data_IF_833081641108
#
_entry.id   IF_833081641108
#
_cell.length_a   1.000
_cell.length_b   1.000
_cell.length_c   1.000
_cell.angle_alpha   90.00
_cell.angle_beta   90.00
_cell.angle_gamma   90.00
#
_symmetry.space_group_name_H-M   'P 1'
#
loop_
_entity.id
_entity.type
_entity.pdbx_description
1 polymer ?
#
# COMPACT_ATOMS: atom_id res chain seq x y z
N UNK A 1 9.12 -11.28 -23.63
CA UNK A 1 8.88 -10.10 -22.83
C UNK A 1 9.57 -9.76 -21.59
N UNK A 2 10.21 -8.16 -21.49
CA UNK A 2 10.90 -8.16 -20.16
C UNK A 2 9.89 -8.55 -18.93
N UNK A 3 10.06 -9.37 -17.96
CA UNK A 3 9.70 -9.53 -16.57
C UNK A 3 8.63 -8.53 -15.62
N UNK A 4 7.87 -8.93 -15.07
CA UNK A 4 7.05 -8.47 -14.05
C UNK A 4 7.39 -8.24 -12.58
N UNK A 5 7.46 -7.32 -12.11
CA UNK A 5 7.83 -7.09 -10.74
C UNK A 5 6.34 -7.23 -9.55
N UNK A 6 6.57 -7.82 -9.10
CA UNK A 6 5.54 -7.66 -7.68
C UNK A 6 5.98 -6.78 -6.58
N UNK A 7 6.03 -5.70 -6.05
CA UNK A 7 6.44 -5.21 -5.29
C UNK A 7 5.89 -5.78 -3.61
N UNK A 8 6.45 -6.26 -2.99
CA UNK A 8 6.31 -7.14 -1.67
C UNK A 8 7.44 -6.81 -0.70
N UNK A 9 7.92 -7.12 0.64
CA UNK A 9 8.50 -7.20 1.82
C UNK A 9 9.46 -8.26 1.75
N UNK A 10 10.56 -8.06 2.67
CA UNK A 10 11.82 -9.01 2.88
C UNK A 10 11.26 -10.74 3.04
N UNK A 11 10.12 -10.24 4.14
CA UNK A 11 9.58 -11.89 4.02
C UNK A 11 7.65 -11.67 4.10
N UNK A 12 7.03 -12.95 4.12
CA UNK A 12 5.60 -12.87 4.12
C UNK A 12 5.02 -13.85 5.05
N UNK A 13 6.69 -14.08 5.86
CA UNK A 13 6.41 -15.81 6.69
C UNK A 13 5.35 -15.72 8.00
N UNK A 14 4.97 -14.55 8.40
CA UNK A 14 3.52 -14.13 9.37
C UNK A 14 2.52 -14.16 8.65
N UNK A 15 2.23 -14.26 7.41
CA UNK A 15 1.49 -13.55 6.90
C UNK A 15 0.95 -14.36 5.39
N UNK A 16 -1.15 -14.20 5.08
CA UNK A 16 -1.18 -15.50 3.98
C UNK A 16 -1.48 -14.23 2.61
N UNK A 17 -0.38 -14.51 1.67
CA UNK A 17 -0.52 -13.98 0.33
C UNK A 17 -0.70 -14.84 -0.55
N UNK A 18 -2.30 -14.56 -1.79
CA UNK A 18 -2.58 -15.36 -2.40
C UNK A 18 -1.79 -15.12 -3.81
N UNK A 19 -0.72 -14.46 -3.98
CA UNK A 19 -0.18 -14.14 -5.32
C UNK A 19 0.29 -15.12 -6.19
N UNK A 20 0.70 -16.13 -5.45
CA UNK A 20 0.83 -17.69 -6.38
C UNK A 20 -0.48 -18.14 -7.45
N UNK A 21 -1.34 -17.99 -6.98
CA UNK A 21 -2.70 -18.36 -7.57
C UNK A 21 -2.63 -17.02 -8.91
N UNK A 22 -2.66 -16.07 -8.72
CA UNK A 22 -2.26 -15.16 -10.16
C UNK A 22 -0.98 -15.38 -10.86
N UNK A 23 0.55 -15.53 -10.25
CA UNK A 23 1.58 -15.57 -11.02
C UNK A 23 1.26 -16.97 -11.46
N UNK A 24 0.93 -18.15 -11.63
CA UNK A 24 0.60 -19.13 -12.06
C UNK A 24 0.43 -19.41 -13.15
N UNK A 25 -0.78 -18.33 -13.24
CA UNK A 25 -2.01 -17.92 -14.87
C UNK A 25 -0.86 -17.18 -15.21
N UNK A 26 0.14 -16.27 -15.23
CA UNK A 26 1.14 -15.44 -15.65
C UNK A 26 1.70 -16.12 -16.39
N UNK A 27 2.36 -16.95 -15.68
CA UNK A 27 3.27 -18.16 -16.48
C UNK A 27 3.12 -18.67 -17.66
N UNK A 28 1.71 -19.30 -17.07
CA UNK A 28 0.86 -20.06 -18.10
C UNK A 28 0.72 -19.44 -19.74
N UNK A 29 0.59 -17.72 -19.13
CA UNK A 29 0.63 -17.13 -20.30
C UNK A 29 1.88 -16.50 -21.04
N UNK A 30 2.63 -17.07 -20.53
CA UNK A 30 4.31 -16.67 -21.17
C UNK A 30 4.94 -15.50 -20.17
N UNK A 31 4.26 -15.09 -18.99
CA UNK A 31 4.76 -13.91 -18.51
C UNK A 31 5.32 -14.42 -17.28
N UNK A 32 6.64 -13.87 -17.19
CA UNK A 32 7.55 -14.38 -15.77
C UNK A 32 7.51 -12.59 -15.00
N UNK A 33 7.12 -13.54 -13.32
CA UNK A 33 7.02 -12.48 -12.35
C UNK A 33 8.17 -12.95 -11.69
N UNK A 34 8.48 -11.56 -10.87
CA UNK A 34 9.42 -11.54 -9.60
C UNK A 34 9.22 -11.17 -8.76
N UNK A 35 9.24 -11.81 -7.62
CA UNK A 35 8.99 -10.79 -6.68
C UNK A 35 9.70 -10.02 -5.88
N UNK A 36 10.14 -8.79 -5.72
CA UNK A 36 10.80 -7.90 -5.50
C UNK A 36 10.67 -6.98 -3.98
N UNK A 37 11.70 -7.19 -2.97
CA UNK A 37 11.29 -6.71 -1.63
C UNK A 37 11.37 -4.70 -2.16
N UNK A 38 10.57 -4.15 -1.56
CA UNK A 38 10.34 -2.64 -2.17
C UNK A 38 11.79 -2.04 -0.79
N UNK A 39 12.48 -3.02 0.08
CA UNK A 39 13.51 -2.38 0.89
C UNK A 39 15.00 -3.02 -0.03
N UNK A 40 14.70 -4.14 -1.42
CA UNK A 40 16.08 -4.22 -2.04
C UNK A 40 16.79 -2.77 -2.27
N UNK A 41 18.16 -3.51 -1.83
CA UNK A 41 18.98 -2.25 -2.22
C UNK A 41 19.61 -2.11 -3.33
N UNK A 42 18.97 -1.63 -4.04
CA UNK A 42 19.40 -0.95 -5.74
C UNK A 42 18.65 -1.87 -6.46
N UNK A 43 17.43 -1.94 -6.63
CA UNK A 43 16.85 -2.75 -7.65
C UNK A 43 16.98 -2.07 -8.89
N UNK A 44 17.74 -2.66 -10.06
CA UNK A 44 17.17 -2.49 -11.26
C UNK A 44 16.24 -1.99 -11.76
N UNK A 45 15.32 -0.89 -11.94
CA UNK A 45 13.69 -1.03 -12.46
C UNK A 45 13.49 -1.22 -13.66
N UNK A 46 14.36 -0.74 -14.79
CA UNK A 46 14.86 -0.99 -16.40
C UNK A 46 14.96 -2.47 -16.60
N UNK A 47 14.79 -3.27 -15.73
CA UNK A 47 14.34 -4.67 -16.03
C UNK A 47 13.79 -5.02 -16.67
N UNK A 48 12.31 -4.31 -15.73
CA UNK A 48 11.02 -4.88 -15.78
C UNK A 48 9.92 -3.85 -16.46
N UNK A 49 9.07 -4.15 -17.51
CA UNK A 49 8.30 -4.15 -18.16
C UNK A 49 7.10 -3.06 -17.23
N UNK A 50 6.45 -4.17 -16.32
CA UNK A 50 5.47 -3.60 -15.50
C UNK A 50 6.02 -4.08 -13.59
N UNK A 51 5.51 -2.76 -12.93
CA UNK A 51 5.86 -3.10 -11.38
C UNK A 51 4.15 -2.94 -11.01
N UNK A 52 3.98 -3.96 -9.98
CA UNK A 52 2.87 -3.58 -8.71
C UNK A 52 2.62 -3.91 -7.89
N UNK A 53 2.15 -3.34 -7.17
CA UNK A 53 2.22 -3.37 -5.73
C UNK A 53 1.35 -4.21 -5.06
N UNK A 54 1.92 -4.90 -4.67
CA UNK A 54 1.41 -6.82 -3.79
C UNK A 54 1.19 -6.53 -2.16
N UNK A 55 2.06 -7.05 -2.18
CA UNK A 55 2.12 -6.98 -0.37
C UNK A 55 3.45 -6.82 0.36
N UNK A 56 3.45 -5.37 0.01
CA UNK A 56 4.35 -4.44 0.58
C UNK A 56 4.11 -4.04 2.45
N UNK A 57 3.52 -5.02 3.22
CA UNK A 57 2.60 -4.20 4.69
C UNK A 57 3.21 -3.70 5.74
N UNK A 58 4.26 -3.89 5.14
CA UNK A 58 4.95 -3.01 6.28
C UNK A 58 5.28 -1.43 5.64
N UNK A 59 5.17 -1.48 4.85
CA UNK A 59 4.96 0.03 4.40
C UNK A 59 5.05 1.24 5.13
N UNK A 60 4.14 0.87 6.31
CA UNK A 60 3.18 1.96 6.94
C UNK A 60 4.20 2.31 8.50
N UNK A 61 5.51 1.57 8.61
CA UNK A 61 6.51 1.87 9.57
C UNK A 61 7.80 2.46 8.91
N UNK A 62 7.37 2.84 7.59
CA UNK A 62 8.44 4.05 6.78
C UNK A 62 7.41 4.58 5.67
N UNK A 63 6.50 5.23 5.55
CA UNK A 63 5.88 5.30 4.37
C UNK A 63 6.54 6.15 3.29
N UNK A 64 7.35 7.39 4.22
CA UNK A 64 8.29 8.33 2.68
C UNK A 64 9.29 7.62 2.60
N UNK A 65 9.52 6.43 2.78
CA UNK A 65 10.58 5.50 2.20
C UNK A 65 10.50 4.83 1.26
N UNK A 66 9.35 4.19 1.21
CA UNK A 66 8.22 3.61 0.24
C UNK A 66 7.75 4.63 -0.78
N UNK A 67 7.34 5.87 -0.82
CA UNK A 67 6.93 6.97 -1.49
C UNK A 67 7.97 7.20 -2.43
N UNK A 68 9.12 7.22 -2.07
CA UNK A 68 10.17 7.32 -2.32
C UNK A 68 11.01 5.95 -3.58
N UNK A 69 10.79 4.98 -3.07
CA UNK A 69 10.88 3.92 -4.22
C UNK A 69 9.93 3.91 -5.40
N UNK A 70 8.65 3.82 -4.97
CA UNK A 70 7.87 4.52 -5.98
C UNK A 70 8.00 5.73 -6.89
N UNK A 71 8.47 6.22 -6.57
CA UNK A 71 9.14 7.65 -7.16
C UNK A 71 10.56 7.09 -8.07
N UNK A 72 11.42 6.08 -7.98
CA UNK A 72 12.38 5.73 -8.20
C UNK A 72 11.91 4.68 -9.87
N UNK A 73 10.42 3.97 -9.56
CA UNK A 73 9.88 3.25 -9.94
C UNK A 73 9.48 3.99 -11.27
N UNK A 74 8.63 4.93 -10.85
CA UNK A 74 8.39 6.08 -12.01
C UNK A 74 8.99 6.69 -12.71
N UNK A 75 10.28 6.97 -12.75
CA UNK A 75 11.46 7.70 -13.48
C UNK A 75 12.19 6.43 -14.15
N UNK A 76 11.88 5.42 -13.63
CA UNK A 76 12.68 4.32 -14.90
C UNK A 76 11.78 4.08 -16.24
N UNK A 77 12.11 3.13 -16.89
CA UNK A 77 10.88 2.46 -17.71
C UNK A 77 10.19 1.53 -17.48
N UNK A 78 10.11 0.94 -16.39
CA UNK A 78 8.76 0.22 -16.25
C UNK A 78 7.95 0.78 -15.78
N UNK A 79 6.31 0.58 -16.27
CA UNK A 79 5.31 1.29 -15.93
C UNK A 79 4.95 0.52 -14.58
N UNK A 80 4.60 1.77 -13.23
CA UNK A 80 4.06 1.26 -12.21
C UNK A 80 2.19 1.30 -12.38
N UNK A 81 1.93 -0.09 -12.08
CA UNK A 81 0.60 -0.37 -12.27
C UNK A 81 -0.30 0.58 -11.62
N UNK A 82 -0.02 1.05 -10.03
CA UNK A 82 -0.50 1.55 -8.79
C UNK A 82 0.40 2.91 -9.48
N UNK A 83 -0.60 3.66 -10.03
CA UNK A 83 0.12 5.33 -9.90
C UNK A 83 0.00 5.89 -8.84
N UNK A 84 1.44 6.60 -8.64
CA UNK A 84 2.17 6.98 -7.34
C UNK A 84 1.28 8.09 -6.99
N UNK A 85 0.77 9.12 -7.34
CA UNK A 85 -0.31 10.19 -7.26
C UNK A 85 -1.68 9.54 -6.41
N UNK A 86 -1.83 8.64 -7.14
CA UNK A 86 -3.16 7.50 -6.31
C UNK A 86 -2.72 6.95 -5.21
N UNK A 87 -1.28 6.35 -4.80
CA UNK A 87 -1.22 5.84 -3.82
C UNK A 87 -0.86 7.43 -2.77
N UNK A 88 0.06 8.02 -3.04
CA UNK A 88 -0.35 9.31 -2.14
C UNK A 88 -1.28 9.74 -1.54
N UNK A 89 -2.12 10.05 -2.33
CA UNK A 89 -3.54 10.04 -2.08
C UNK A 89 -4.64 9.08 -0.99
N UNK A 90 -4.21 7.67 -1.10
CA UNK A 90 -4.54 6.81 -0.53
C UNK A 90 -3.67 6.63 0.62
N UNK A 91 -2.35 7.12 0.99
CA UNK A 91 -1.38 5.84 1.64
C UNK A 91 -1.84 6.22 3.28
N UNK A 92 -2.34 7.53 3.53
CA UNK A 92 -3.12 7.96 4.92
C UNK A 92 -5.07 7.81 4.32
N UNK A 93 -5.65 7.26 5.66
CA UNK A 93 -6.83 7.37 5.62
C UNK A 93 -7.31 8.68 5.40
N UNK A 94 -6.93 10.04 5.19
CA UNK A 94 -7.35 11.13 5.39
C UNK A 94 -8.60 11.14 4.12
N UNK A 95 -8.26 10.63 2.74
CA UNK A 95 -8.90 10.05 1.44
C UNK A 95 -10.44 10.05 2.17
N UNK A 96 -10.61 9.16 2.99
CA UNK A 96 -12.14 8.36 3.64
C UNK A 96 -13.08 9.99 3.73
N UNK A 97 -11.99 11.47 4.08
CA UNK A 97 -13.30 12.38 4.38
C UNK A 97 -13.42 13.13 3.26
N UNK A 98 -12.25 12.92 1.82
CA UNK A 98 -12.42 13.73 1.04
C UNK A 98 -13.83 12.75 0.01
N UNK A 99 -13.76 11.40 0.17
CA UNK A 99 -14.82 10.50 -0.41
C UNK A 99 -16.25 10.67 0.26
N UNK A 100 -15.94 11.20 1.73
CA UNK A 100 -17.27 11.55 2.45
C UNK A 100 -18.10 12.75 1.92
N UNK A 101 -16.43 13.69 1.74
CA UNK A 101 -17.62 15.06 1.03
C UNK A 101 -18.20 14.97 -0.09
N UNK A 102 -17.38 13.86 -1.14
CA UNK A 102 -17.86 13.67 -2.37
C UNK A 102 -18.97 12.78 -2.76
N UNK A 103 -19.52 12.47 -1.25
CA UNK A 103 -21.58 12.00 -1.06
C UNK A 103 -21.37 10.83 -0.86
N UNK A 104 -20.14 9.82 -0.46
CA UNK A 104 -20.06 8.65 -0.56
C UNK A 104 -19.94 8.42 0.45
N UNK A 105 -20.76 6.98 0.99
CA UNK A 105 -20.69 6.59 2.53
C UNK A 105 -19.97 6.36 2.88
N UNK A 106 -19.41 6.41 3.96
CA UNK A 106 -17.64 5.91 5.07
C UNK A 106 -18.51 4.93 6.15
N UNK A 107 -17.37 4.44 6.81
CA UNK A 107 -17.61 4.28 8.09
C UNK A 107 -17.55 5.35 8.81
N UNK A 108 -18.65 6.04 10.26
CA UNK A 108 -18.60 6.94 10.56
C UNK A 108 -16.81 7.11 11.92
N UNK A 109 -16.34 8.02 10.78
CA UNK A 109 -15.08 8.42 11.53
C UNK A 109 -14.96 9.88 12.14
N UNK A 110 -14.49 9.64 13.56
CA UNK A 110 -14.03 10.87 14.18
C UNK A 110 -13.13 11.11 13.82
N UNK A 111 -12.61 12.15 13.53
CA UNK A 111 -11.19 12.96 12.96
C UNK A 111 -10.50 13.28 14.16
N UNK A 112 -9.62 13.09 14.55
CA UNK A 112 -8.54 13.32 15.28
C UNK A 112 -7.39 13.67 15.08
N UNK A 113 -6.65 14.51 14.87
CA UNK A 113 -4.89 15.25 14.21
C UNK A 113 -4.03 14.99 15.36
N UNK A 114 -4.53 15.86 16.50
CA UNK A 114 -3.28 15.90 17.77
C UNK A 114 -4.18 15.49 19.11
N UNK A 115 -4.67 14.48 19.14
CA UNK A 115 -5.84 14.40 20.50
C UNK A 115 -5.35 14.58 21.77
N UNK A 116 -5.61 15.58 22.44
CA UNK A 116 -5.49 15.04 24.33
C UNK A 116 -5.80 13.70 24.61
N UNK A 117 -5.20 13.50 25.86
CA UNK A 117 -5.35 12.06 27.04
C UNK A 117 -6.59 12.42 27.30
N UNK A 118 -7.55 13.54 27.55
CA UNK A 118 -8.72 14.36 27.73
C UNK A 118 -9.75 14.19 26.48
N UNK A 119 -9.46 14.10 25.34
CA UNK A 119 -9.93 14.15 24.03
C UNK A 119 -10.18 11.99 23.73
N UNK A 120 -9.07 11.98 24.09
CA UNK A 120 -9.31 10.18 24.11
C UNK A 120 -9.90 9.25 25.43
N UNK A 121 -9.96 10.14 26.19
CA UNK A 121 -10.87 9.45 27.23
C UNK A 121 -12.44 9.48 26.99
N UNK A 122 -12.70 10.34 26.26
CA UNK A 122 -14.05 10.51 25.98
C UNK A 122 -14.74 9.63 24.88
N UNK A 123 -13.67 8.89 24.12
CA UNK A 123 -13.57 7.55 22.97
C UNK A 123 -15.40 6.84 23.30
N UNK A 124 -15.15 6.38 24.66
CA UNK A 124 -15.93 5.07 24.92
C UNK A 124 -17.08 5.67 25.16
N UNK A 125 -17.56 7.02 26.02
CA UNK A 125 -18.57 7.70 25.80
C UNK A 125 -19.17 7.89 24.15
N UNK A 126 -18.36 8.61 23.64
CA UNK A 126 -18.98 9.06 21.84
C UNK A 126 -19.50 8.20 21.10
N UNK A 127 -18.49 6.91 21.64
CA UNK A 127 -19.09 5.80 20.65
C UNK A 127 -20.01 4.70 21.33
N UNK A 128 -19.99 5.01 22.47
CA UNK A 128 -20.92 4.11 22.93
C UNK A 128 -20.42 2.57 23.54
N UNK A 129 -19.47 2.64 23.65
CA UNK A 129 -18.42 1.48 23.74
C UNK A 129 -18.10 1.05 24.86
N UNK A 130 -17.39 0.13 25.37
CA UNK A 130 -16.74 -0.36 26.76
C UNK A 130 -15.48 -0.19 26.61
N UNK A 131 -14.69 0.04 25.30
CA UNK A 131 -13.59 0.03 25.32
C UNK A 131 -13.07 0.68 23.69
N UNK A 132 -12.38 1.58 23.87
CA UNK A 132 -12.00 2.14 22.55
C UNK A 132 -10.50 1.87 22.39
N UNK A 133 -9.91 1.08 21.20
CA UNK A 133 -8.92 -0.07 20.53
C UNK A 133 -7.57 1.13 19.55
#
# INVERSE_FOLDING_TARGET
>A
MQPIAFLTMDSLADFVAYDQLVVEQLRQAGITVHDVSWRHPQPNWDQYSLVIIRSPWDYQAAPEAFLAVLEQIEQSSARLLNPLETVRWNIRKSYLRELEQAGHTIVPTLWLESPSATELARLTDYWNTPEAV
#
